data_IF_443837577760
#
_entry.id   IF_443837577760
#
_cell.length_a   1.000
_cell.length_b   1.000
_cell.length_c   1.000
_cell.angle_alpha   90.00
_cell.angle_beta   90.00
_cell.angle_gamma   90.00
#
_symmetry.space_group_name_H-M   'P 1'
#
loop_
_entity.id
_entity.type
_entity.pdbx_description
1 polymer ?
#
# COMPACT_ATOMS: atom_id res chain seq x y z
N UNK A 1 17.94 -9.00 -1.55
CA UNK A 1 16.63 -9.18 -1.89
C UNK A 1 15.44 -8.31 -2.59
N UNK A 2 14.63 -8.54 -3.75
CA UNK A 2 14.53 -7.99 -4.35
C UNK A 2 12.59 -7.61 -4.00
N UNK A 3 12.44 -6.34 -4.16
CA UNK A 3 10.97 -5.31 -3.91
C UNK A 3 10.21 -5.30 -5.24
N UNK A 4 8.78 -6.12 -5.79
CA UNK A 4 8.49 -5.32 -6.53
C UNK A 4 7.25 -4.44 -6.31
N UNK A 5 7.63 -3.23 -6.72
CA UNK A 5 6.74 -1.83 -6.15
C UNK A 5 5.09 -1.66 -7.12
N UNK A 6 4.23 -2.41 -6.98
CA UNK A 6 3.53 -2.51 -7.73
C UNK A 6 2.71 -0.98 -8.33
N UNK A 7 2.34 -0.35 -8.91
CA UNK A 7 2.16 1.43 -9.00
C UNK A 7 3.33 2.11 -8.28
N UNK A 8 4.60 2.07 -8.83
CA UNK A 8 5.75 2.82 -8.47
C UNK A 8 5.44 4.07 -8.71
N UNK A 9 4.81 4.38 -9.99
CA UNK A 9 4.43 5.83 -10.18
C UNK A 9 3.68 6.89 -9.44
N UNK A 10 3.56 6.04 -8.40
CA UNK A 10 2.26 7.18 -7.66
C UNK A 10 2.92 7.54 -6.22
N UNK A 11 2.36 8.90 -5.80
CA UNK A 11 3.37 9.71 -4.98
C UNK A 11 3.81 8.77 -3.64
N UNK A 12 3.23 7.81 -2.94
CA UNK A 12 3.86 7.22 -2.31
C UNK A 12 4.91 5.82 -2.55
N UNK A 13 4.72 5.17 -3.72
CA UNK A 13 5.42 4.70 -4.09
C UNK A 13 6.88 5.13 -4.90
N UNK A 14 6.99 6.23 -5.12
CA UNK A 14 8.18 7.06 -5.68
C UNK A 14 8.76 7.54 -3.65
N UNK A 15 7.85 7.89 -3.16
CA UNK A 15 8.60 7.88 -1.97
C UNK A 15 9.13 6.78 -1.36
N UNK A 16 8.95 5.72 -1.44
CA UNK A 16 8.56 4.04 -0.71
C UNK A 16 10.40 3.57 -1.19
N UNK A 17 10.18 4.07 -2.80
CA UNK A 17 11.55 4.15 -3.89
C UNK A 17 13.06 4.54 -2.86
N UNK A 18 12.54 5.84 -2.52
CA UNK A 18 13.67 6.88 -2.81
C UNK A 18 14.13 6.25 -1.01
N UNK A 19 13.19 6.05 -0.26
CA UNK A 19 13.18 5.85 1.32
C UNK A 19 14.32 4.18 1.33
N UNK A 20 13.43 3.29 0.71
CA UNK A 20 14.02 1.52 0.02
C UNK A 20 15.55 1.84 -0.17
N UNK A 21 16.01 2.83 -0.97
CA UNK A 21 17.10 2.94 -1.62
C UNK A 21 18.21 3.70 -0.68
N UNK A 22 17.74 4.57 0.11
CA UNK A 22 18.20 5.17 1.41
C UNK A 22 18.69 4.43 2.15
N UNK A 23 18.06 3.62 2.59
CA UNK A 23 18.06 2.72 3.79
C UNK A 23 18.32 1.46 3.69
N UNK A 24 18.40 0.55 2.01
CA UNK A 24 18.76 -0.66 2.35
C UNK A 24 19.55 -0.60 1.11
N UNK A 25 20.02 -2.05 0.93
CA UNK A 25 20.82 -2.97 -0.08
C UNK A 25 19.99 -3.45 -1.33
N UNK A 26 18.44 -3.25 -0.90
CA UNK A 26 17.14 -3.64 -1.68
C UNK A 26 17.47 -3.58 -3.24
N UNK A 27 17.38 -4.64 -4.26
CA UNK A 27 17.02 -3.93 -6.02
C UNK A 27 15.07 -4.37 -5.08
N UNK A 28 15.11 -2.70 -6.30
CA UNK A 28 13.71 -2.77 -6.98
C UNK A 28 13.34 -3.41 -7.87
N UNK A 29 12.25 -3.73 -8.40
CA UNK A 29 11.29 -3.70 -9.81
C UNK A 29 10.26 -2.70 -9.20
N UNK A 30 9.85 -1.45 -10.17
CA UNK A 30 9.37 -0.54 -10.46
C UNK A 30 8.23 -0.87 -11.51
N UNK A 31 6.84 -1.10 -10.96
CA UNK A 31 5.70 -1.32 -12.51
C UNK A 31 4.42 -0.44 -12.09
N UNK A 32 4.79 0.19 -13.21
CA UNK A 32 3.93 0.79 -13.35
C UNK A 32 3.00 1.57 -14.93
N UNK A 33 1.91 1.93 -15.41
CA UNK A 33 1.84 2.17 -16.68
C UNK A 33 2.48 3.62 -16.40
N UNK A 34 2.65 3.26 -18.35
CA UNK A 34 3.58 4.10 -18.56
C UNK A 34 5.03 4.99 -17.95
N UNK A 35 5.52 3.51 -17.18
CA UNK A 35 6.54 3.87 -15.86
C UNK A 35 7.68 4.66 -16.94
N UNK A 36 8.13 4.49 -17.74
CA UNK A 36 9.57 5.21 -18.96
C UNK A 36 9.26 6.76 -18.93
N UNK A 37 7.64 7.28 -18.83
CA UNK A 37 7.63 8.22 -19.10
C UNK A 37 7.44 9.34 -17.81
N UNK A 38 6.70 8.46 -16.33
CA UNK A 38 6.51 9.22 -14.80
C UNK A 38 7.59 8.54 -14.07
N UNK A 39 8.87 8.06 -14.17
CA UNK A 39 9.86 7.33 -13.35
C UNK A 39 11.07 7.42 -14.38
N UNK A 40 12.13 8.54 -13.59
CA UNK A 40 13.20 8.70 -14.11
C UNK A 40 14.08 7.97 -13.14
N UNK A 41 15.34 7.45 -14.05
CA UNK A 41 16.29 6.63 -13.62
C UNK A 41 17.58 7.06 -12.47
N UNK A 42 17.54 6.89 -11.98
CA UNK A 42 18.22 7.27 -10.53
C UNK A 42 18.49 5.95 -10.27
N UNK A 43 20.25 5.65 -9.41
CA UNK A 43 20.54 4.11 -9.44
C UNK A 43 19.83 3.00 -10.25
N UNK A 44 20.45 2.92 -11.85
CA UNK A 44 19.72 1.69 -12.56
C UNK A 44 20.48 0.33 -12.24
N UNK A 45 21.10 0.23 -11.79
CA UNK A 45 22.32 -0.92 -10.86
C UNK A 45 21.16 -1.54 -9.94
N UNK A 46 20.28 -0.67 -8.94
CA UNK A 46 19.21 -1.00 -7.92
C UNK A 46 17.53 -1.43 -8.61
N UNK A 47 17.17 -0.32 -9.66
CA UNK A 47 16.07 -0.16 -10.10
C UNK A 47 16.24 -0.69 -11.73
N UNK A 48 14.83 -2.11 -11.90
CA UNK A 48 14.27 -2.16 -12.75
C UNK A 48 13.11 -1.46 -13.24
N UNK A 49 12.96 -1.19 -14.04
CA UNK A 49 11.77 -0.37 -14.39
C UNK A 49 10.76 -1.41 -15.34
N UNK A 50 9.76 -1.67 -15.25
CA UNK A 50 8.60 -2.40 -16.22
C UNK A 50 7.61 -1.80 -16.06
N UNK A 51 7.30 -1.26 -17.38
CA UNK A 51 6.01 -0.43 -18.29
C UNK A 51 4.66 -2.34 -17.97
N UNK A 52 3.91 -1.17 -17.53
CA UNK A 52 2.75 -2.55 -17.29
C UNK A 52 1.11 -1.74 -16.52
N UNK A 53 0.28 -2.46 -16.49
CA UNK A 53 -1.09 -2.30 -16.13
C UNK A 53 -1.24 -3.27 -14.80
N UNK A 54 -2.40 -2.98 -13.94
CA UNK A 54 -2.43 -4.06 -13.30
C UNK A 54 -3.42 -5.43 -13.52
N UNK A 55 -3.72 -4.77 -15.16
CA UNK A 55 -4.80 -5.99 -15.64
C UNK A 55 -3.87 -6.64 -16.75
N UNK A 56 -2.55 -6.36 -16.76
CA UNK A 56 -1.27 -7.31 -17.82
C UNK A 56 -0.96 -7.81 -17.19
N UNK A 57 -1.58 -9.23 -17.18
CA UNK A 57 -1.40 -10.42 -16.56
C UNK A 57 0.07 -11.30 -17.12
N UNK A 58 0.17 -11.42 -18.23
CA UNK A 58 1.47 -11.44 -18.86
C UNK A 58 3.19 -10.45 -17.98
N UNK A 59 2.53 -9.15 -18.53
CA UNK A 59 3.92 -8.80 -17.94
C UNK A 59 3.93 -8.56 -16.34
N UNK A 60 2.61 -8.58 -15.53
CA UNK A 60 2.64 -8.82 -14.36
C UNK A 60 3.43 -10.13 -13.29
N UNK A 61 3.15 -11.38 -14.23
CA UNK A 61 3.82 -12.64 -14.02
C UNK A 61 5.34 -12.95 -14.59
N UNK A 62 5.95 -11.81 -15.10
CA UNK A 62 7.30 -11.90 -15.56
C UNK A 62 8.00 -11.02 -14.54
N UNK A 63 7.17 -10.09 -13.93
CA UNK A 63 7.93 -8.94 -13.16
C UNK A 63 7.75 -9.42 -11.96
N UNK A 64 7.31 -10.31 -11.35
CA UNK A 64 7.18 -11.55 -9.97
C UNK A 64 8.36 -12.72 -10.09
N UNK A 65 9.18 -12.46 -11.24
CA UNK A 65 10.54 -13.52 -11.55
C UNK A 65 11.44 -12.91 -10.28
N UNK A 66 11.80 -13.77 -9.32
CA UNK A 66 12.86 -13.75 -8.34
C UNK A 66 12.39 -12.11 -7.19
N UNK A 67 11.45 -12.54 -7.28
CA UNK A 67 10.94 -11.18 -6.01
C UNK A 67 10.73 -11.83 -4.82
N UNK A 68 11.22 -11.26 -3.69
CA UNK A 68 10.95 -11.82 -2.56
C UNK A 68 9.75 -10.99 -1.84
N UNK A 69 9.44 -10.07 -1.84
CA UNK A 69 8.32 -8.94 -1.44
C UNK A 69 7.26 -8.27 -2.28
N UNK A 70 6.48 -8.33 -2.48
CA UNK A 70 5.62 -7.43 -3.42
C UNK A 70 4.58 -6.42 -2.26
N UNK A 71 4.92 -5.28 -3.05
CA UNK A 71 3.96 -4.04 -2.15
C UNK A 71 3.27 -3.69 -3.53
N UNK A 72 1.78 -3.51 -2.87
CA UNK A 72 0.68 -2.89 -4.07
C UNK A 72 0.04 -1.85 -3.36
N UNK A 73 0.35 -0.63 -4.41
CA UNK A 73 -0.08 1.05 -3.88
C UNK A 73 -1.55 0.99 -3.74
N UNK A 74 -2.47 0.14 -4.40
CA UNK A 74 -4.07 0.26 -4.43
C UNK A 74 -4.59 -0.64 -4.91
N UNK A 75 -6.05 -1.32 -3.64
CA UNK A 75 -6.23 -1.89 -3.68
C UNK A 75 -7.59 -1.44 -4.60
N UNK A 76 -7.47 -0.71 -4.90
CA UNK A 76 -9.31 -0.24 -5.68
C UNK A 76 -9.77 -1.33 -6.88
N UNK A 77 -9.56 -2.07 -7.56
CA UNK A 77 -9.76 -3.11 -7.94
C UNK A 77 -9.68 -4.63 -8.01
N UNK A 78 -10.66 -5.37 -7.93
CA UNK A 78 -10.73 -6.62 -7.31
C UNK A 78 -10.11 -7.59 -8.28
N UNK A 79 -10.52 -7.66 -9.20
CA UNK A 79 -9.60 -8.35 -10.44
C UNK A 79 -8.32 -8.27 -10.85
N UNK A 80 -7.89 -7.32 -10.54
CA UNK A 80 -6.21 -6.87 -10.83
C UNK A 80 -5.82 -7.49 -9.14
N UNK A 81 -6.49 -7.42 -8.37
CA UNK A 81 -5.76 -8.29 -6.77
C UNK A 81 -5.91 -9.79 -6.84
N UNK A 82 -7.18 -10.30 -7.52
CA UNK A 82 -6.96 -11.61 -7.83
C UNK A 82 -5.72 -11.97 -8.88
N UNK A 83 -5.74 -11.44 -10.02
CA UNK A 83 -4.65 -11.30 -10.80
C UNK A 83 -2.93 -11.23 -9.91
N UNK A 84 -3.11 -10.65 -9.24
CA UNK A 84 -1.66 -10.08 -8.49
C UNK A 84 -1.51 -11.63 -7.31
N UNK A 85 -2.49 -12.01 -6.73
CA UNK A 85 -2.07 -13.57 -6.14
C UNK A 85 -1.57 -14.43 -6.69
N UNK A 86 -3.15 -14.71 -7.62
CA UNK A 86 -1.96 -15.98 -8.97
C UNK A 86 -0.92 -15.69 -9.50
N UNK A 87 -0.58 -14.49 -9.49
CA UNK A 87 1.09 -14.16 -10.14
C UNK A 87 1.70 -14.39 -8.78
N UNK A 88 1.67 -13.95 -7.89
CA UNK A 88 2.61 -14.77 -6.77
C UNK A 88 2.70 -15.95 -6.48
N UNK A 89 1.20 -16.91 -6.29
CA UNK A 89 1.22 -18.03 -6.10
C UNK A 89 2.43 -18.86 -7.53
N UNK A 90 2.20 -18.28 -8.22
CA UNK A 90 3.01 -18.80 -9.48
C UNK A 90 4.25 -18.90 -9.07
N UNK A 91 4.89 -18.07 -8.44
CA UNK A 91 6.45 -17.83 -8.32
C UNK A 91 7.03 -17.79 -6.72
N UNK A 92 5.68 -18.57 -5.98
CA UNK A 92 5.75 -19.05 -4.52
C UNK A 92 6.67 -17.63 -3.92
N UNK A 93 6.27 -16.45 -4.36
CA UNK A 93 5.75 -15.29 -3.13
C UNK A 93 5.45 -15.39 -2.02
N UNK A 94 5.41 -14.84 -1.08
CA UNK A 94 4.44 -15.12 0.31
C UNK A 94 4.13 -13.73 0.47
N UNK A 95 5.38 -12.92 0.76
CA UNK A 95 4.97 -12.27 1.47
C UNK A 95 4.43 -10.92 0.44
N UNK A 96 3.67 -9.77 1.21
CA UNK A 96 3.03 -8.96 0.18
C UNK A 96 2.67 -7.64 1.39
N UNK A 97 2.93 -6.55 0.93
CA UNK A 97 2.19 -5.66 1.54
C UNK A 97 1.22 -4.57 0.94
N UNK A 98 0.10 -4.61 1.16
CA UNK A 98 -1.04 -3.86 0.46
C UNK A 98 -1.82 -2.63 0.90
N UNK A 99 -1.89 -1.61 0.12
CA UNK A 99 -2.56 -0.24 0.67
C UNK A 99 -3.91 -0.40 0.24
N UNK A 100 -4.75 -0.31 1.02
CA UNK A 100 -6.35 0.13 0.87
C UNK A 100 -6.76 1.40 1.88
N UNK A 101 -8.18 1.62 1.62
CA UNK A 101 -8.37 2.97 2.50
C UNK A 101 -9.16 2.95 3.16
N UNK A 102 -9.24 3.42 5.13
CA UNK A 102 -10.03 3.59 5.88
C UNK A 102 -11.26 3.36 5.74
N UNK A 103 -11.81 2.41 6.60
CA UNK A 103 -13.62 2.64 6.46
C UNK A 103 -14.17 1.14 5.51
N UNK A 104 -13.18 0.63 4.95
CA UNK A 104 -13.24 -0.76 4.65
C UNK A 104 -14.14 -2.04 5.57
N UNK A 105 -13.91 -1.63 6.64
CA UNK A 105 -14.40 -2.45 7.73
C UNK A 105 -15.50 -1.51 8.78
N UNK A 106 -15.98 -0.85 7.97
CA UNK A 106 -17.10 0.48 9.39
C UNK A 106 -16.17 0.99 10.22
N UNK A 107 -14.78 0.97 10.08
CA UNK A 107 -14.09 1.20 11.68
C UNK A 107 -13.51 2.30 12.18
N UNK A 108 -14.14 3.07 11.47
CA UNK A 108 -14.07 4.49 11.95
C UNK A 108 -15.58 5.47 12.42
N UNK A 109 -15.52 5.78 13.98
CA UNK A 109 -16.58 6.41 14.79
C UNK A 109 -16.54 7.67 14.51
N UNK A 110 -17.64 8.04 15.36
CA UNK A 110 -18.23 10.03 15.34
C UNK A 110 -17.54 10.46 14.02
N UNK A 111 -17.98 12.19 14.57
CA UNK A 111 -18.30 12.96 13.41
C UNK A 111 -17.32 12.94 12.31
N UNK A 112 -15.99 12.27 12.24
CA UNK A 112 -15.04 11.87 11.24
C UNK A 112 -15.58 10.50 10.57
N UNK A 113 -16.23 9.72 11.14
CA UNK A 113 -16.80 8.58 10.70
C UNK A 113 -17.99 8.63 9.24
N UNK A 114 -19.44 9.96 9.99
CA UNK A 114 -19.76 10.29 8.74
C UNK A 114 -19.27 11.25 8.43
N UNK A 115 -18.19 12.09 8.48
CA UNK A 115 -17.94 13.08 7.72
C UNK A 115 -16.90 12.53 6.59
N UNK A 116 -16.22 11.00 6.45
CA UNK A 116 -15.81 10.12 5.56
C UNK A 116 -16.61 9.74 4.70
N UNK A 117 -17.91 8.85 5.13
CA UNK A 117 -18.58 8.55 4.83
C UNK A 117 -19.20 9.38 3.66
N UNK A 118 -19.75 10.78 3.87
CA UNK A 118 -20.39 12.21 3.14
C UNK A 118 -19.18 12.20 1.75
N UNK A 119 -17.76 12.21 2.25
CA UNK A 119 -16.81 12.33 0.84
C UNK A 119 -16.42 11.64 0.12
N UNK A 120 -15.97 10.49 0.80
CA UNK A 120 -16.26 9.16 -0.16
C UNK A 120 -17.12 8.53 -0.64
N UNK A 121 -18.48 8.76 -0.02
CA UNK A 121 -19.52 7.57 -0.10
C UNK A 121 -19.42 6.27 -0.03
N UNK A 122 -20.46 5.24 -0.27
CA UNK A 122 -20.22 3.77 -0.36
C UNK A 122 -20.52 3.03 -1.53
N UNK A 123 -20.08 4.05 -2.71
CA UNK A 123 -20.60 3.25 -3.98
C UNK A 123 -19.25 2.21 -4.70
N UNK A 124 -19.49 2.00 -5.84
CA UNK A 124 -18.53 0.88 -6.26
C UNK A 124 -17.20 0.62 -6.19
N UNK A 125 -16.54 1.76 -6.37
CA UNK A 125 -15.03 1.80 -5.86
C UNK A 125 -15.02 1.30 -4.55
N UNK A 126 -15.73 1.54 -3.79
CA UNK A 126 -15.85 1.33 -2.00
C UNK A 126 -16.13 -0.20 -1.82
N UNK A 127 -16.97 -0.67 -3.11
CA UNK A 127 -17.12 -2.10 -2.72
C UNK A 127 -16.21 -2.91 -2.93
N UNK A 128 -15.33 -2.43 -4.43
CA UNK A 128 -14.15 -2.71 -4.98
C UNK A 128 -13.10 -2.99 -4.14
N UNK A 129 -12.64 -2.10 -3.20
CA UNK A 129 -11.95 -1.91 -2.26
C UNK A 129 -11.84 -3.21 -0.83
N UNK A 130 -13.67 -2.99 -0.67
CA UNK A 130 -13.72 -4.48 0.12
C UNK A 130 -13.57 -5.46 -0.13
N UNK A 131 -13.77 -5.90 -1.60
CA UNK A 131 -13.78 -7.35 -2.01
C UNK A 131 -12.19 -7.48 -2.33
N UNK A 132 -11.15 -6.56 -2.44
CA UNK A 132 -9.78 -6.78 -2.65
C UNK A 132 -9.28 -7.04 -1.56
N UNK A 133 -9.74 -6.59 -0.11
CA UNK A 133 -9.10 -6.62 0.74
C UNK A 133 -9.54 -8.20 1.39
N UNK A 134 -10.98 -8.32 1.33
CA UNK A 134 -11.30 -9.89 1.80
C UNK A 134 -10.43 -11.01 0.70
N UNK A 135 -10.36 -10.86 -0.42
CA UNK A 135 -9.75 -11.76 -1.59
C UNK A 135 -8.17 -11.73 -0.93
N UNK A 136 -7.44 -10.92 -0.18
CA UNK A 136 -6.02 -10.85 0.55
C UNK A 136 -6.04 -11.28 1.67
N UNK A 137 -6.69 -11.17 2.32
CA UNK A 137 -6.94 -11.60 3.72
C UNK A 137 -7.24 -13.43 3.73
N UNK A 138 -8.35 -13.47 2.97
CA UNK A 138 -8.67 -15.12 2.65
C UNK A 138 -7.53 -15.76 2.01
N UNK A 139 -7.22 -15.41 1.52
CA UNK A 139 -5.26 -16.01 0.67
C UNK A 139 -4.86 -16.49 1.75
N UNK A 140 -3.75 -17.29 1.08
CA UNK A 140 -2.39 -18.25 1.98
C UNK A 140 -1.42 -17.18 1.93
N UNK A 141 -1.16 -16.21 1.54
CA UNK A 141 -0.09 -15.22 1.41
C UNK A 141 0.10 -14.10 3.18
N UNK A 142 1.40 -14.27 3.37
CA UNK A 142 1.86 -13.23 4.57
C UNK A 142 1.72 -12.20 4.37
N UNK A 143 0.52 -11.64 4.06
CA UNK A 143 -0.06 -10.03 4.01
C UNK A 143 0.29 -9.11 4.82
N UNK A 144 0.37 -8.29 4.74
CA UNK A 144 0.05 -6.82 5.49
C UNK A 144 -0.84 -5.79 4.67
N UNK A 145 -1.66 -5.88 5.20
CA UNK A 145 -2.65 -4.69 4.62
C UNK A 145 -2.86 -2.93 5.33
N UNK A 146 -2.41 -2.15 5.25
CA UNK A 146 -2.30 -1.23 5.74
C UNK A 146 -4.05 0.03 4.78
N UNK A 147 -5.17 0.06 5.72
CA UNK A 147 -5.93 0.86 5.48
C UNK A 147 -5.77 2.43 5.55
N UNK A 148 -5.09 3.13 4.63
CA UNK A 148 -4.85 4.52 5.16
C UNK A 148 -6.07 5.65 5.13
N UNK A 149 -5.51 6.16 6.22
CA UNK A 149 -6.48 7.88 6.13
C UNK A 149 -6.53 8.60 5.27
N UNK A 150 -6.69 10.31 5.18
CA UNK A 150 -6.49 10.35 4.37
C UNK A 150 -5.16 11.39 4.06
N UNK A 151 -4.64 11.54 2.40
CA UNK A 151 -2.98 11.61 2.61
C UNK A 151 -3.10 12.67 2.24
N UNK A 152 -1.86 13.58 3.19
CA UNK A 152 -1.41 14.76 2.44
C UNK A 152 0.18 14.74 2.25
N UNK A 153 0.76 16.05 1.91
CA UNK A 153 2.22 16.01 1.76
C UNK A 153 3.14 17.06 2.85
N UNK A 154 3.57 16.36 3.67
CA UNK A 154 4.78 17.16 4.43
C UNK A 154 5.55 16.80 4.68
N UNK A 155 6.98 17.52 3.86
CA UNK A 155 8.37 16.99 3.86
C UNK A 155 8.60 16.92 5.50
N UNK A 156 9.60 16.52 5.86
CA UNK A 156 10.12 15.83 7.06
C UNK A 156 8.96 15.19 7.98
N UNK A 157 7.36 15.31 8.08
CA UNK A 157 6.78 14.42 8.54
C UNK A 157 6.67 12.47 8.63
N UNK A 158 7.30 11.93 9.31
CA UNK A 158 7.13 10.40 9.15
C UNK A 158 6.52 9.89 10.38
N UNK A 159 6.12 10.52 11.17
CA UNK A 159 5.21 10.10 12.12
C UNK A 159 3.67 8.91 11.84
N UNK A 160 3.71 8.00 12.38
CA UNK A 160 2.65 6.86 11.88
C UNK A 160 2.09 6.41 13.38
N UNK A 161 1.27 5.85 13.55
CA UNK A 161 0.95 4.98 14.11
C UNK A 161 0.14 3.92 13.49
N UNK A 162 0.02 2.48 13.92
CA UNK A 162 -0.70 1.19 13.47
C UNK A 162 -1.93 1.31 14.49
N UNK A 163 -3.08 0.90 14.26
CA UNK A 163 -4.66 0.70 14.54
C UNK A 163 -4.74 -1.00 13.89
N UNK A 164 -4.70 -1.80 15.01
CA UNK A 164 -4.95 -3.29 14.61
C UNK A 164 -6.45 -2.92 14.00
N UNK A 165 -7.15 -3.96 12.85
CA UNK A 165 -8.37 -4.17 12.80
C UNK A 165 -9.04 -4.86 13.95
N UNK A 166 -10.41 -4.33 14.12
CA UNK A 166 -11.07 -4.89 15.47
C UNK A 166 -10.96 -3.46 16.27
N UNK A 167 -10.28 -2.44 16.16
CA UNK A 167 -9.83 -0.90 17.04
C UNK A 167 -10.63 0.04 16.55
N UNK A 168 -11.09 0.87 17.13
CA UNK A 168 -12.00 2.04 16.24
C UNK A 168 -10.36 2.86 15.77
N UNK A 169 -10.38 3.22 14.48
CA UNK A 169 -9.44 4.17 13.62
C UNK A 169 -9.85 5.22 14.23
N UNK A 170 -9.18 6.59 14.54
CA UNK A 170 -9.96 7.87 14.50
C UNK A 170 -9.08 8.87 14.40
N UNK A 171 -7.68 8.64 13.88
CA UNK A 171 -6.59 9.37 13.14
C UNK A 171 -7.22 9.87 11.71
N UNK A 172 -7.34 11.17 11.30
CA UNK A 172 -8.29 11.79 10.32
C UNK A 172 -7.60 12.39 9.35
N UNK A 173 -5.70 11.92 9.43
CA UNK A 173 -4.46 12.39 8.52
C UNK A 173 -3.93 11.63 8.27
N UNK A 174 -2.53 11.61 7.34
CA UNK A 174 -1.46 11.18 7.47
C UNK A 174 -0.41 11.83 6.14
N UNK A 175 0.65 11.76 6.18
CA UNK A 175 1.40 12.25 5.46
C UNK A 175 2.15 10.88 4.42
N UNK A 176 1.84 11.77 2.88
CA UNK A 176 2.01 10.27 2.20
C UNK A 176 3.92 9.46 2.55
N UNK A 177 4.83 10.60 3.53
CA UNK A 177 5.88 10.29 3.97
C UNK A 177 6.16 9.21 5.17
N UNK A 178 5.19 9.34 5.95
CA UNK A 178 4.34 8.33 7.05
C UNK A 178 4.59 6.82 6.47
N UNK A 179 3.40 6.94 5.30
CA UNK A 179 3.14 5.77 5.17
C UNK A 179 4.28 5.29 4.08
N UNK A 180 5.17 5.63 3.56
CA UNK A 180 6.56 4.99 2.88
C UNK A 180 7.29 4.64 3.78
N UNK A 181 7.73 5.49 4.92
CA UNK A 181 8.44 5.44 6.42
C UNK A 181 7.58 3.96 7.02
N UNK A 182 6.43 3.71 7.04
CA UNK A 182 5.86 2.56 7.68
C UNK A 182 5.96 1.25 6.98
N UNK A 183 6.29 1.45 5.28
CA UNK A 183 6.12 0.42 4.90
C UNK A 183 7.75 -0.36 5.34
N UNK A 184 8.68 0.97 4.87
CA UNK A 184 9.80 0.28 4.90
C UNK A 184 10.04 -0.26 6.30
N UNK A 185 9.75 0.14 7.13
CA UNK A 185 9.88 -0.61 8.91
C UNK A 185 9.48 -1.42 8.47
N UNK A 186 8.23 -2.01 7.80
CA UNK A 186 7.39 -2.99 8.07
C UNK A 186 7.73 -4.25 6.77
N UNK A 187 8.83 -3.87 6.14
CA UNK A 187 9.78 -4.49 5.32
C UNK A 187 11.03 -5.23 5.92
N UNK A 188 11.85 -4.01 7.01
CA UNK A 188 13.04 -4.23 7.04
C UNK A 188 12.92 -5.19 8.91
N UNK A 189 11.58 -4.71 8.71
CA UNK A 189 11.16 -5.48 10.34
C UNK A 189 11.44 -7.10 10.10
N UNK A 190 12.18 -7.88 11.54
CA UNK A 190 12.14 -9.46 11.75
C UNK A 190 11.45 -9.92 12.43
N UNK A 191 10.42 -9.05 12.50
CA UNK A 191 8.94 -9.36 14.17
C UNK A 191 7.52 -9.70 12.88
N UNK A 192 7.33 -10.94 13.04
CA UNK A 192 6.08 -11.67 12.31
C UNK A 192 4.81 -10.96 12.92
N UNK A 193 4.81 -9.90 13.93
CA UNK A 193 3.93 -9.46 14.25
C UNK A 193 2.69 -8.54 13.11
N UNK A 194 3.78 -8.49 12.12
CA UNK A 194 2.92 -7.79 10.67
C UNK A 194 2.44 -8.56 9.67
N UNK A 195 2.64 -10.34 9.70
CA UNK A 195 2.19 -11.33 9.45
C UNK A 195 0.56 -11.36 9.28
N UNK A 196 0.31 -11.54 8.17
CA UNK A 196 -1.62 -11.51 8.00
C UNK A 196 -2.12 -10.81 9.18
N UNK A 197 -2.02 -9.89 9.14
CA UNK A 197 -2.66 -8.59 9.62
C UNK A 197 -2.97 -7.23 9.11
N UNK A 198 -3.90 -6.52 9.75
CA UNK A 198 -4.56 -5.48 9.24
C UNK A 198 -4.10 -4.20 9.80
N UNK A 199 -3.84 -2.95 9.59
CA UNK A 199 -4.00 -2.12 10.56
C UNK A 199 -4.57 -0.62 9.75
N UNK A 200 -5.05 -0.10 10.48
CA UNK A 200 -4.99 1.77 10.33
C UNK A 200 -4.09 2.18 10.27
N UNK A 201 -3.31 3.32 9.11
CA UNK A 201 -2.43 3.45 9.36
C UNK A 201 -2.66 5.56 9.59
N UNK A 202 -2.35 6.07 10.49
CA UNK A 202 -2.84 7.59 11.28
C UNK A 202 -1.64 8.42 11.55
N UNK A 203 -1.84 9.64 11.23
CA UNK A 203 -1.13 10.68 12.20
C UNK A 203 -1.36 10.70 13.98
N UNK A 204 -0.18 10.67 14.79
CA UNK A 204 -0.57 10.58 16.13
C UNK A 204 -1.05 11.87 16.42
N UNK A 205 -2.50 12.14 17.39
CA UNK A 205 -2.76 13.76 17.46
C UNK A 205 -3.68 13.90 17.06
N UNK A 206 -4.33 12.97 15.98
CA UNK A 206 -5.10 14.31 14.28
C UNK A 206 -6.71 13.48 14.70
N UNK A 207 -7.21 13.01 16.32
CA UNK A 207 -8.51 13.03 16.33
C UNK A 207 -9.18 13.47 16.14
N UNK A 208 -9.92 14.22 14.93
CA UNK A 208 -10.42 15.63 14.94
C UNK A 208 -11.91 15.43 14.27
N UNK A 209 -12.69 16.31 13.56
CA UNK A 209 -14.25 15.97 12.58
C UNK A 209 -13.88 15.69 11.54
N UNK A 210 -12.44 16.28 11.15
CA UNK A 210 -12.23 16.15 9.43
C UNK A 210 -10.35 16.61 9.37
N UNK A 211 -10.03 15.91 8.43
CA UNK A 211 -8.71 16.42 8.23
C UNK A 211 -8.30 17.84 8.25
N UNK A 212 -7.15 18.49 8.62
CA UNK A 212 -6.63 19.64 8.52
C UNK A 212 -6.98 20.38 7.37
N UNK A 213 -6.66 19.62 6.00
CA UNK A 213 -6.73 20.59 4.82
C UNK A 213 -8.26 20.28 4.23
N UNK A 214 -9.70 20.39 4.93
CA UNK A 214 -11.17 20.46 4.67
C UNK A 214 -11.58 21.38 5.38
#
# INVERSE_FOLDING_TARGET
MNILILGAAGQIGQLLTDELLARTEYNLVLYAKNADRRLSGSNPERKKIVAGDFNDNQTLLKAMENIDIVYINDMGDDQSTQSIIQAMDKHKIKRVIAASVLGIYDEVPGAFGRWNKMMVGSGQRMQKQVKSAQKLEESDLDYTLLRLTWLYNQRGNNKYMLVPKGEPFKETQISRQAVAQAITDIITSPDDKYIRQSFGIGEPGTQWDKPSFY
#
